data_IF_383224000762
#
_entry.id   IF_383224000762
#
_cell.length_a   1.000
_cell.length_b   1.000
_cell.length_c   1.000
_cell.angle_alpha   90.00
_cell.angle_beta   90.00
_cell.angle_gamma   90.00
#
_symmetry.space_group_name_H-M   'P 1'
#
loop_
_entity.id
_entity.type
_entity.pdbx_description
1 polymer ?
#
# COMPACT_ATOMS: atom_id res chain seq x y z
N UNK A 1 59.07 -20.83 40.69
CA UNK A 1 58.51 -21.03 39.45
C UNK A 1 56.88 -21.38 39.78
N UNK A 2 55.51 -21.04 39.47
CA UNK A 2 54.31 -20.83 39.86
C UNK A 2 53.61 -21.72 38.80
N UNK A 3 53.38 -22.85 39.00
CA UNK A 3 52.60 -23.67 37.99
C UNK A 3 51.18 -23.29 37.36
N UNK A 4 51.24 -22.29 36.60
CA UNK A 4 49.79 -22.40 35.83
C UNK A 4 49.37 -23.34 35.44
N UNK A 5 48.00 -23.69 35.80
CA UNK A 5 47.45 -24.83 35.38
C UNK A 5 46.89 -24.88 34.27
N UNK A 6 47.35 -25.61 32.96
CA UNK A 6 46.65 -25.38 31.71
C UNK A 6 45.58 -25.69 31.30
N UNK A 7 44.67 -25.98 32.57
CA UNK A 7 43.32 -25.35 32.42
C UNK A 7 43.01 -24.25 32.83
N UNK A 8 43.73 -23.10 33.16
CA UNK A 8 43.29 -22.12 33.46
C UNK A 8 43.51 -21.41 32.58
N UNK A 9 43.98 -21.52 31.34
CA UNK A 9 44.39 -20.44 29.71
C UNK A 9 43.33 -20.72 28.86
N UNK A 10 42.62 -22.24 28.99
CA UNK A 10 41.55 -22.34 28.31
C UNK A 10 40.06 -22.26 28.20
N UNK A 11 39.85 -21.47 29.56
CA UNK A 11 38.70 -20.81 30.12
C UNK A 11 38.56 -19.28 29.37
N UNK A 12 39.83 -18.86 29.29
CA UNK A 12 39.73 -17.44 29.23
C UNK A 12 39.53 -17.33 27.58
N UNK A 13 39.96 -18.34 26.54
CA UNK A 13 39.57 -18.21 25.45
C UNK A 13 38.42 -18.43 24.58
N UNK A 14 37.71 -19.39 25.66
CA UNK A 14 35.95 -19.18 25.06
C UNK A 14 35.54 -17.72 25.35
N UNK A 15 36.01 -16.93 26.27
CA UNK A 15 35.24 -16.10 26.38
C UNK A 15 35.25 -14.54 25.73
N UNK A 16 35.90 -14.78 24.60
CA UNK A 16 36.38 -13.88 23.99
C UNK A 16 36.05 -14.10 22.24
N UNK A 17 35.65 -15.14 22.28
CA UNK A 17 34.41 -15.94 20.71
C UNK A 17 33.42 -15.44 21.25
N UNK A 18 32.71 -15.26 22.11
CA UNK A 18 31.15 -14.85 22.37
C UNK A 18 31.19 -13.21 22.00
N UNK A 19 31.89 -12.68 21.93
CA UNK A 19 31.93 -11.33 21.85
C UNK A 19 31.82 -10.99 20.44
N UNK A 20 32.71 -11.56 19.40
CA UNK A 20 32.72 -11.37 18.36
C UNK A 20 31.06 -11.56 17.64
N UNK A 21 30.14 -12.27 18.06
CA UNK A 21 28.74 -12.43 17.09
C UNK A 21 27.88 -11.17 17.35
N UNK A 22 28.26 -10.32 18.07
CA UNK A 22 27.49 -9.01 18.74
C UNK A 22 28.07 -7.49 17.88
N UNK A 23 28.87 -7.80 17.47
CA UNK A 23 29.40 -6.89 16.15
C UNK A 23 29.05 -6.51 14.93
N UNK A 24 29.14 -8.32 14.51
CA UNK A 24 28.64 -7.92 13.08
C UNK A 24 26.87 -7.58 12.90
N UNK A 25 25.98 -8.10 13.66
CA UNK A 25 24.90 -8.10 13.66
C UNK A 25 24.21 -6.47 13.70
N UNK A 26 24.48 -5.55 14.58
CA UNK A 26 24.34 -4.37 14.87
C UNK A 26 25.06 -3.41 13.22
N UNK A 27 26.09 -3.49 12.75
CA UNK A 27 26.26 -2.96 11.82
C UNK A 27 25.26 -3.61 10.59
N UNK A 28 25.11 -4.65 10.05
CA UNK A 28 23.71 -5.29 9.73
C UNK A 28 22.87 -4.86 9.48
N UNK A 29 22.13 -4.46 10.94
CA UNK A 29 20.86 -3.57 11.08
C UNK A 29 20.58 -2.43 10.67
N UNK A 30 22.08 -1.39 11.20
CA UNK A 30 22.64 -0.29 10.93
C UNK A 30 22.40 0.25 8.98
N UNK A 31 23.47 -0.73 8.49
CA UNK A 31 23.23 -0.19 7.02
C UNK A 31 22.37 -0.99 6.02
N UNK A 32 20.87 -1.80 6.49
CA UNK A 32 19.90 -2.18 6.19
C UNK A 32 19.40 -1.21 6.48
N UNK A 33 18.70 -0.94 7.72
CA UNK A 33 18.16 0.42 7.67
C UNK A 33 18.25 1.48 6.91
N UNK A 34 19.27 2.12 6.98
CA UNK A 34 19.84 3.22 5.77
C UNK A 34 19.63 3.15 4.68
N UNK A 35 19.90 2.34 4.15
CA UNK A 35 20.03 1.28 2.82
C UNK A 35 17.88 1.69 2.61
N UNK A 36 16.86 1.19 3.53
CA UNK A 36 15.21 0.99 3.00
C UNK A 36 15.33 2.84 3.24
N UNK A 37 15.93 3.81 3.80
CA UNK A 37 15.51 5.26 3.71
C UNK A 37 15.74 5.74 2.92
N UNK A 38 16.95 5.28 1.97
CA UNK A 38 17.43 5.81 0.99
C UNK A 38 16.19 5.27 -0.14
N UNK A 39 16.25 4.29 -0.04
CA UNK A 39 15.26 3.48 -1.33
C UNK A 39 13.67 3.92 -1.00
N UNK A 40 13.41 4.28 0.51
CA UNK A 40 11.94 5.30 0.50
C UNK A 40 12.19 6.20 -0.13
N UNK A 41 13.16 7.17 -0.04
CA UNK A 41 13.62 8.94 -0.65
C UNK A 41 13.73 8.57 -2.13
N UNK A 42 13.76 7.42 -3.01
CA UNK A 42 13.80 7.15 -4.29
C UNK A 42 12.63 6.75 -4.70
N UNK A 43 11.50 6.78 -4.30
CA UNK A 43 10.71 5.52 -3.99
C UNK A 43 10.76 4.40 -4.43
N UNK A 44 11.28 3.76 -3.86
CA UNK A 44 11.95 2.10 -4.45
C UNK A 44 11.26 1.54 -3.11
N UNK A 45 10.37 1.27 -3.45
CA UNK A 45 9.49 0.47 -1.62
C UNK A 45 9.17 -0.80 -1.81
N UNK A 46 9.08 -1.69 -3.00
CA UNK A 46 9.85 -2.65 -2.87
C UNK A 46 11.65 -3.20 -2.20
N UNK A 47 12.52 -2.78 -2.62
CA UNK A 47 13.71 -2.64 -2.21
C UNK A 47 13.76 -2.27 -0.71
N UNK A 48 13.00 -1.04 -0.32
CA UNK A 48 12.90 -0.90 1.05
C UNK A 48 12.40 -1.78 1.98
N UNK A 49 11.49 -2.25 1.40
CA UNK A 49 10.67 -3.42 2.32
C UNK A 49 11.72 -4.80 2.39
N UNK A 50 12.43 -5.15 1.22
CA UNK A 50 13.61 -6.10 1.37
C UNK A 50 14.50 -5.32 2.37
N UNK A 51 14.97 -4.44 2.79
CA UNK A 51 16.10 -3.82 3.57
C UNK A 51 15.77 -3.84 4.51
N UNK A 52 14.19 -3.42 4.96
CA UNK A 52 13.67 -3.82 6.36
C UNK A 52 13.51 -5.23 6.61
N UNK A 53 13.34 -5.96 5.49
CA UNK A 53 12.49 -7.05 6.15
C UNK A 53 14.01 -7.89 6.77
N UNK A 54 15.27 -7.18 6.24
CA UNK A 54 16.82 -8.06 6.49
C UNK A 54 17.20 -7.35 7.96
N UNK A 55 16.60 -5.77 8.54
CA UNK A 55 16.82 -5.39 9.35
C UNK A 55 15.87 -6.60 10.55
N UNK A 56 14.47 -7.06 10.55
CA UNK A 56 13.49 -7.20 11.22
C UNK A 56 14.43 -9.20 11.45
N UNK A 57 14.60 -9.62 10.68
CA UNK A 57 15.16 -10.76 10.55
C UNK A 57 16.16 -10.94 11.78
N UNK A 58 16.58 -9.92 11.98
CA UNK A 58 18.07 -9.65 12.81
C UNK A 58 17.64 -9.61 13.79
N UNK A 59 16.94 -8.35 14.16
CA UNK A 59 16.02 -7.73 15.41
C UNK A 59 14.54 -7.25 15.12
N UNK A 60 14.06 -8.55 15.36
CA UNK A 60 12.51 -8.69 15.39
C UNK A 60 11.72 -7.62 15.95
N UNK A 61 12.42 -6.78 16.78
CA UNK A 61 11.83 -5.74 17.66
C UNK A 61 12.24 -4.64 17.31
N UNK A 62 12.92 -4.04 16.48
CA UNK A 62 13.32 -2.99 15.55
C UNK A 62 11.97 -2.07 15.77
N UNK A 63 11.67 -1.20 16.26
CA UNK A 63 10.87 -0.39 16.32
C UNK A 63 10.73 0.63 15.00
N UNK A 64 11.78 1.60 14.61
CA UNK A 64 12.02 1.82 13.62
C UNK A 64 11.53 1.20 12.65
N UNK A 65 12.14 -0.45 12.28
CA UNK A 65 12.16 -1.27 10.88
C UNK A 65 10.60 -1.45 10.92
N UNK A 66 9.66 -1.44 12.04
CA UNK A 66 8.19 -2.32 11.82
C UNK A 66 7.25 -0.68 11.50
N UNK A 67 7.36 0.36 11.94
CA UNK A 67 6.99 1.72 11.63
C UNK A 67 7.18 1.80 9.91
N UNK A 68 8.39 2.08 9.60
CA UNK A 68 8.32 2.35 8.63
C UNK A 68 8.25 0.84 7.32
N UNK A 69 8.39 -0.24 7.80
CA UNK A 69 7.41 -1.01 6.97
C UNK A 69 6.01 -1.38 6.74
N UNK A 70 5.19 -0.53 7.69
CA UNK A 70 4.03 -0.27 8.22
C UNK A 70 3.34 0.71 7.01
N UNK A 71 3.96 1.94 7.11
CA UNK A 71 4.03 3.14 6.72
C UNK A 71 4.21 2.59 4.85
N UNK A 72 5.24 1.88 4.65
CA UNK A 72 5.08 1.28 3.03
C UNK A 72 4.21 0.69 2.88
N UNK A 73 3.79 -0.30 3.43
CA UNK A 73 2.62 -1.21 3.83
C UNK A 73 1.05 -0.65 3.08
N UNK A 74 0.64 0.19 4.31
CA UNK A 74 -0.75 0.92 4.22
C UNK A 74 -0.62 1.83 2.74
N UNK A 75 0.93 2.52 2.40
CA UNK A 75 0.76 3.35 1.06
C UNK A 75 0.76 2.77 0.16
N UNK A 76 1.22 1.13 -0.50
CA UNK A 76 0.90 0.48 -0.92
C UNK A 76 -0.27 -0.30 -1.35
N UNK A 77 -0.67 -0.65 -0.46
CA UNK A 77 -2.30 -0.64 -0.19
C UNK A 77 -3.45 0.07 -0.83
N UNK A 78 -2.88 1.61 -0.38
CA UNK A 78 -3.57 2.58 -1.12
C UNK A 78 -3.43 2.57 -2.82
N UNK A 79 -2.50 2.37 -3.16
CA UNK A 79 -1.69 2.30 -4.27
C UNK A 79 -2.71 0.88 -5.04
N UNK A 80 -2.87 0.10 -4.71
CA UNK A 80 -3.37 -1.25 -5.30
C UNK A 80 -4.94 -0.76 -5.17
N UNK A 81 -5.41 -0.08 -4.55
CA UNK A 81 -6.59 -0.22 -4.24
C UNK A 81 -7.32 0.82 -5.19
N UNK A 82 -6.26 1.99 -5.26
CA UNK A 82 -6.63 2.83 -6.37
C UNK A 82 -7.00 2.45 -7.68
N UNK A 83 -5.71 1.99 -7.93
CA UNK A 83 -5.60 0.88 -9.45
C UNK A 83 -6.87 0.38 -9.92
N UNK A 84 -7.27 -0.07 -8.21
CA UNK A 84 -8.40 -1.11 -8.86
C UNK A 84 -9.54 -0.62 -8.52
N UNK A 85 -9.96 1.03 -8.73
CA UNK A 85 -11.09 2.02 -8.81
C UNK A 85 -11.42 1.90 -7.13
N UNK A 86 -11.16 1.43 -6.07
CA UNK A 86 -11.59 0.87 -4.96
C UNK A 86 -11.12 2.53 -4.41
N UNK A 87 -11.76 3.48 -4.55
CA UNK A 87 -11.39 4.68 -3.99
C UNK A 87 -11.73 4.98 -2.61
N UNK A 88 -12.73 4.74 -2.02
CA UNK A 88 -12.86 4.50 -0.82
C UNK A 88 -11.74 3.80 0.09
N UNK A 89 -11.95 2.13 -0.39
CA UNK A 89 -10.51 1.62 0.27
C UNK A 89 -9.05 2.19 0.48
N UNK A 90 -9.29 2.95 -1.23
CA UNK A 90 -7.37 3.50 -0.90
C UNK A 90 -7.50 4.71 -0.09
N UNK A 91 -7.90 5.09 0.15
CA UNK A 91 -8.62 6.40 1.34
C UNK A 91 -8.25 6.20 2.94
N UNK A 92 -9.29 4.66 3.21
CA UNK A 92 -8.87 4.31 4.06
C UNK A 92 -7.55 3.42 4.76
N UNK A 93 -6.90 3.28 3.78
CA UNK A 93 -5.52 3.01 3.94
C UNK A 93 -4.55 3.79 4.12
N UNK A 94 -4.03 4.93 3.23
CA UNK A 94 -3.78 6.39 3.50
C UNK A 94 -4.39 6.67 4.88
N UNK A 95 -5.23 6.90 5.88
CA UNK A 95 -6.02 7.66 6.69
C UNK A 95 -5.28 6.32 8.12
N UNK A 96 -4.96 5.50 7.83
CA UNK A 96 -4.00 4.70 8.74
C UNK A 96 -2.62 5.12 9.53
N UNK A 97 -1.97 5.86 7.84
CA UNK A 97 -1.24 6.21 8.53
C UNK A 97 -0.52 7.35 9.66
N UNK A 98 0.46 7.20 10.41
CA UNK A 98 0.23 7.85 11.42
C UNK A 98 0.49 9.50 11.20
N UNK A 99 0.00 10.34 12.01
CA UNK A 99 0.40 11.38 11.29
C UNK A 99 1.78 12.64 11.00
N UNK A 100 2.64 11.38 12.00
CA UNK A 100 3.67 12.50 11.78
C UNK A 100 4.72 11.50 10.60
N UNK A 101 3.71 10.73 10.11
CA UNK A 101 4.99 10.13 8.51
C UNK A 101 5.43 10.93 7.81
N UNK A 102 5.25 12.65 8.02
CA UNK A 102 5.72 13.70 6.95
C UNK A 102 7.19 13.69 6.88
N UNK A 103 7.82 12.99 8.07
CA UNK A 103 9.29 13.23 8.10
C UNK A 103 10.05 12.49 7.16
N UNK A 104 9.22 11.51 6.40
CA UNK A 104 9.89 10.47 5.67
C UNK A 104 9.56 10.84 3.60
N UNK A 105 10.56 10.43 3.05
CA UNK A 105 10.78 10.54 1.54
C UNK A 105 9.44 10.46 1.02
N UNK A 106 8.29 9.70 1.57
CA UNK A 106 6.85 9.09 0.98
C UNK A 106 6.25 10.33 1.22
N UNK A 107 6.40 11.05 1.85
CA UNK A 107 5.22 12.08 2.29
C UNK A 107 4.46 12.81 0.79
N UNK A 108 5.15 13.58 -0.17
CA UNK A 108 4.89 13.55 -1.43
C UNK A 108 3.95 12.81 -2.17
N UNK A 109 4.38 11.56 -2.03
CA UNK A 109 3.66 10.78 -2.64
C UNK A 109 2.26 9.94 -2.46
N UNK A 110 2.57 10.21 -0.95
CA UNK A 110 1.10 9.90 -0.54
C UNK A 110 -0.10 11.02 -0.50
N UNK A 111 0.93 12.37 -0.46
CA UNK A 111 -0.20 13.71 -0.86
C UNK A 111 -0.43 13.86 -2.31
N UNK A 112 0.19 13.37 -3.13
CA UNK A 112 -0.07 13.14 -4.66
C UNK A 112 -1.33 12.20 -4.83
N UNK A 113 -1.12 11.20 -3.90
CA UNK A 113 -1.94 9.72 -4.43
C UNK A 113 -3.71 10.26 -3.70
N UNK A 114 -3.58 11.18 -2.25
CA UNK A 114 -4.59 11.69 -1.97
C UNK A 114 -5.61 12.46 -2.97
N UNK A 115 -4.63 13.53 -3.29
CA UNK A 115 -5.29 14.45 -4.74
C UNK A 115 -5.99 13.29 -5.85
N UNK A 116 -5.15 12.21 -5.90
CA UNK A 116 -5.84 12.05 -7.32
C UNK A 116 -7.05 11.02 -6.93
N UNK A 117 -7.36 10.52 -5.37
CA UNK A 117 -7.99 9.66 -5.22
C UNK A 117 -9.67 10.75 -5.27
N UNK A 118 -9.14 11.81 -4.50
CA UNK A 118 -10.39 13.34 -4.44
C UNK A 118 -10.63 13.34 -5.85
N UNK A 119 -9.66 13.72 -6.71
CA UNK A 119 -10.32 14.20 -7.93
C UNK A 119 -11.16 12.73 -8.90
N UNK A 120 -11.00 11.63 -8.74
CA UNK A 120 -11.42 10.43 -8.85
C UNK A 120 -12.58 10.26 -8.45
N UNK A 121 -12.77 10.67 -7.04
CA UNK A 121 -13.66 10.50 -6.25
C UNK A 121 -15.34 12.03 -6.82
N UNK A 122 -14.66 12.34 -7.28
CA UNK A 122 -15.63 13.74 -7.25
C UNK A 122 -15.74 13.40 -9.40
N UNK A 123 -15.20 12.62 -9.91
CA UNK A 123 -15.84 12.55 -11.48
C UNK A 123 -16.76 10.94 -10.84
N UNK A 124 -16.00 9.59 -10.05
CA UNK A 124 -17.27 9.18 -9.56
C UNK A 124 -18.83 9.15 -9.35
N UNK A 125 -18.70 10.85 -9.03
CA UNK A 125 -20.00 10.85 -8.05
C UNK A 125 -20.66 11.56 -9.16
N UNK A 126 -20.33 11.99 -10.46
CA UNK A 126 -21.17 12.45 -11.51
C UNK A 126 -21.83 11.37 -12.24
N UNK A 127 -20.99 10.46 -12.47
CA UNK A 127 -21.46 8.85 -12.85
C UNK A 127 -23.33 8.27 -12.13
N UNK A 128 -23.24 8.48 -10.82
CA UNK A 128 -24.52 8.17 -10.07
C UNK A 128 -25.50 8.55 -10.94
N UNK A 129 -25.64 10.24 -11.44
CA UNK A 129 -26.55 10.70 -12.19
C UNK A 129 -26.83 9.76 -13.48
N UNK A 130 -26.08 9.60 -14.49
CA UNK A 130 -26.84 7.93 -15.59
C UNK A 130 -26.81 7.24 -15.46
N UNK A 131 -26.51 6.58 -13.94
CA UNK A 131 -27.00 5.58 -13.64
C UNK A 131 -28.65 5.06 -13.15
N UNK A 132 -28.50 6.34 -11.97
CA UNK A 132 -30.04 6.35 -11.43
C UNK A 132 -30.58 7.00 -12.77
N UNK A 133 -30.84 7.91 -13.46
CA UNK A 133 -31.60 7.79 -14.90
C UNK A 133 -31.77 6.51 -15.65
N UNK A 134 -30.58 5.58 -16.26
CA UNK A 134 -30.72 4.25 -16.72
C UNK A 134 -31.79 3.51 -15.73
N UNK A 135 -31.17 3.16 -14.84
CA UNK A 135 -32.33 2.31 -13.93
C UNK A 135 -33.74 2.99 -13.96
N UNK A 136 -34.00 4.40 -13.77
CA UNK A 136 -35.34 4.39 -14.37
C UNK A 136 -35.61 4.59 -15.70
N UNK A 137 -35.20 4.47 -16.24
CA UNK A 137 -35.71 4.07 -17.80
C UNK A 137 -35.90 2.27 -17.66
N UNK A 138 -34.66 1.69 -17.07
CA UNK A 138 -34.71 0.26 -17.51
C UNK A 138 -36.32 -0.24 -16.59
N UNK A 139 -36.96 0.44 -15.24
CA UNK A 139 -37.88 0.13 -14.89
C UNK A 139 -39.08 0.30 -15.61
N UNK A 140 -39.21 1.69 -16.39
CA UNK A 140 -39.86 2.14 -17.33
C UNK A 140 -40.01 1.48 -18.69
N UNK A 141 -39.30 0.65 -19.11
CA UNK A 141 -39.08 -0.50 -20.08
C UNK A 141 -38.29 0.34 -21.03
N UNK A 142 -37.93 1.64 -21.07
CA UNK A 142 -37.16 2.03 -22.36
C UNK A 142 -36.01 2.32 -22.80
N UNK A 143 -35.86 0.87 -22.70
CA UNK A 143 -34.36 0.07 -23.09
C UNK A 143 -33.27 1.07 -24.13
N UNK A 144 -34.09 1.74 -24.97
CA UNK A 144 -33.17 2.40 -25.69
C UNK A 144 -32.69 3.56 -25.57
N UNK A 145 -33.70 4.06 -24.69
CA UNK A 145 -33.54 5.52 -24.18
C UNK A 145 -32.02 5.18 -22.87
N UNK A 146 -32.24 3.79 -22.41
CA UNK A 146 -31.23 3.82 -21.27
C UNK A 146 -30.17 3.41 -21.47
N UNK A 147 -30.22 2.85 -23.12
CA UNK A 147 -28.53 2.59 -23.58
C UNK A 147 -28.07 4.15 -23.70
N UNK A 148 -28.76 4.97 -24.42
CA UNK A 148 -28.47 6.02 -24.59
C UNK A 148 -27.84 6.68 -23.41
N UNK A 149 -28.14 6.72 -22.37
CA UNK A 149 -27.33 7.23 -20.98
C UNK A 149 -26.32 6.96 -20.98
N UNK A 150 -26.40 5.48 -20.59
CA UNK A 150 -25.72 4.86 -20.39
C UNK A 150 -23.74 5.25 -21.02
N UNK A 151 -24.36 5.14 -22.21
CA UNK A 151 -23.29 5.91 -23.55
C UNK A 151 -22.76 7.54 -23.32
N UNK A 152 -23.37 7.78 -22.12
CA UNK A 152 -22.72 9.27 -21.77
C UNK A 152 -21.66 9.02 -21.22
N UNK A 153 -21.75 8.01 -20.45
CA UNK A 153 -20.71 7.79 -19.27
C UNK A 153 -19.41 7.54 -19.91
N UNK A 154 -18.18 8.90 -19.04
CA UNK A 154 -17.08 8.47 -19.57
C UNK A 154 -16.78 6.63 -18.56
N UNK A 155 -15.60 6.41 -19.87
CA UNK A 155 -15.36 4.79 -19.83
C UNK A 155 -14.36 5.23 -17.85
N UNK A 156 -14.08 6.18 -18.09
CA UNK A 156 -12.56 6.40 -16.66
C UNK A 156 -13.17 6.83 -15.65
N UNK A 157 -14.41 7.37 -15.99
CA UNK A 157 -14.88 8.01 -14.61
C UNK A 157 -15.57 6.84 -13.44
N UNK A 158 -16.08 5.80 -13.53
CA UNK A 158 -17.21 5.43 -12.69
C UNK A 158 -15.62 4.05 -11.88
N UNK A 159 -16.14 4.02 -10.10
CA UNK A 159 -15.53 2.82 -9.09
C UNK A 159 -16.07 1.88 -9.89
N UNK A 160 -15.39 0.93 -9.17
CA UNK A 160 -15.61 -0.62 -9.58
C UNK A 160 -17.46 -1.17 -9.17
N UNK A 161 -17.85 -0.16 -8.24
CA UNK A 161 -19.11 -0.84 -7.72
C UNK A 161 -19.92 -0.20 -8.96
N UNK A 162 -19.82 1.24 -9.18
CA UNK A 162 -20.76 1.55 -10.32
C UNK A 162 -20.20 0.87 -11.77
N UNK A 163 -19.24 0.42 -11.98
CA UNK A 163 -19.09 -0.85 -12.92
C UNK A 163 -19.89 -2.00 -13.48
N UNK A 164 -19.76 -2.25 -12.03
CA UNK A 164 -21.01 -3.65 -11.72
C UNK A 164 -22.01 -3.31 -11.97
N UNK A 165 -22.79 -2.04 -11.60
CA UNK A 165 -24.14 -1.89 -11.55
C UNK A 165 -24.41 -1.37 -13.03
N UNK A 166 -23.14 -0.47 -14.26
CA UNK A 166 -23.43 -0.59 -15.22
C UNK A 166 -23.73 -2.10 -16.00
N UNK A 167 -23.13 -2.99 -15.73
CA UNK A 167 -22.82 -4.41 -16.44
C UNK A 167 -24.35 -4.94 -15.91
N UNK A 168 -24.96 -4.90 -14.78
CA UNK A 168 -26.26 -5.00 -14.73
C UNK A 168 -27.61 -4.69 -15.37
N UNK A 169 -27.34 -3.48 -15.41
CA UNK A 169 -28.36 -2.18 -15.95
C UNK A 169 -27.87 -2.97 -17.78
N UNK A 170 -26.69 -2.79 -18.47
CA UNK A 170 -26.10 -3.36 -19.88
C UNK A 170 -27.00 -4.75 -20.15
N UNK A 171 -27.26 -5.87 -19.14
CA UNK A 171 -27.20 -7.05 -19.48
C UNK A 171 -28.92 -6.99 -19.07
N UNK A 172 -29.71 -6.27 -18.71
CA UNK A 172 -31.09 -6.21 -18.45
C UNK A 172 -31.82 -5.55 -20.02
N UNK A 173 -31.01 -4.54 -20.55
CA UNK A 173 -31.50 -3.60 -22.07
C UNK A 173 -31.17 -4.90 -23.20
N UNK A 174 -29.86 -5.30 -22.65
CA UNK A 174 -29.81 -6.29 -24.32
C UNK A 174 -30.55 -7.23 -24.20
N UNK A 175 -31.19 -8.04 -22.97
CA UNK A 175 -31.94 -9.29 -23.21
C UNK A 175 -33.60 -8.32 -23.82
N UNK A 176 -33.76 -7.73 -23.56
CA UNK A 176 -34.96 -7.39 -23.64
C UNK A 176 -35.17 -6.00 -24.77
N UNK A 177 -33.95 -5.73 -25.60
CA UNK A 177 -33.82 -5.07 -26.66
C UNK A 177 -34.30 -5.72 -28.28
N UNK A 178 -35.01 -7.27 -28.33
CA UNK A 178 -35.32 -8.20 -28.63
C UNK A 178 -36.95 -8.22 -29.22
#
# INVERSE_FOLDING_TARGET
MRNFNKKMLAVLTILVFSFALFGCTNSVVKNSLDSAKEDINKGEYNKAQDALQTVLDQDSNNKEAQDLMNIIGDYLGAVDHFNSREYDAAQAELDKLPKDYVDCGIKDNVVNLQNEIVYQKAKAKAVDGFINTAQKLVDEKKYKEAEAEIKMIDVNSPSKEQIEKINKLNKIIQNNKK
#
